data_IF_746375862556
#
_entry.id   IF_746375862556
#
_cell.length_a   1.000
_cell.length_b   1.000
_cell.length_c   1.000
_cell.angle_alpha   90.00
_cell.angle_beta   90.00
_cell.angle_gamma   90.00
#
_symmetry.space_group_name_H-M   'P 1'
#
loop_
_entity.id
_entity.type
_entity.pdbx_description
1 polymer ?
#
# COMPACT_ATOMS: atom_id res chain seq x y z
N UNK A 1 -6.88 13.78 -1.62
CA UNK A 1 -7.95 12.86 -1.00
C UNK A 1 -8.67 12.16 -1.79
N UNK A 2 -8.58 10.65 -1.27
CA UNK A 2 -9.61 9.44 -1.77
C UNK A 2 -11.12 9.56 -1.78
N UNK A 3 -11.94 9.42 -2.22
CA UNK A 3 -13.25 9.03 -1.83
C UNK A 3 -13.85 7.65 -2.41
N UNK A 4 -14.23 6.48 -1.23
CA UNK A 4 -14.41 5.76 -1.87
C UNK A 4 -16.25 5.29 -1.96
N UNK A 5 -16.64 4.99 -2.80
CA UNK A 5 -17.98 4.99 -3.25
C UNK A 5 -18.73 3.33 -2.45
N UNK A 6 -19.26 3.71 -1.64
CA UNK A 6 -19.75 2.61 -0.68
C UNK A 6 -20.73 2.47 -0.42
N UNK A 7 -21.66 0.79 -0.35
CA UNK A 7 -22.92 0.85 -0.11
C UNK A 7 -23.40 1.50 0.84
N UNK A 8 -24.41 1.75 1.38
CA UNK A 8 -24.57 2.48 2.95
C UNK A 8 -24.38 1.44 4.19
N UNK A 9 -24.77 0.07 4.07
CA UNK A 9 -24.90 -0.77 4.57
C UNK A 9 -23.22 -0.90 4.88
N UNK A 10 -22.32 -0.81 4.14
CA UNK A 10 -20.57 -1.36 4.31
C UNK A 10 -20.41 -0.14 5.17
N UNK A 11 -20.85 1.26 4.97
CA UNK A 11 -20.11 2.36 5.09
C UNK A 11 -20.36 2.27 6.87
N UNK A 12 -21.78 1.89 7.15
CA UNK A 12 -22.24 2.25 8.77
C UNK A 12 -21.26 1.02 9.21
N UNK A 13 -21.25 -0.19 8.74
CA UNK A 13 -20.54 -1.68 9.40
C UNK A 13 -19.14 -0.90 9.92
N UNK A 14 -18.12 0.02 8.14
CA UNK A 14 -16.98 0.33 9.00
C UNK A 14 -16.56 1.38 9.98
N UNK A 15 -18.02 2.46 10.18
CA UNK A 15 -18.27 3.74 11.03
C UNK A 15 -18.67 2.85 12.64
N UNK A 16 -19.16 2.28 12.26
CA UNK A 16 -19.29 0.95 13.53
C UNK A 16 -17.92 0.50 14.50
N UNK A 17 -16.91 0.06 13.38
CA UNK A 17 -15.70 -1.12 13.65
C UNK A 17 -14.48 0.32 14.07
N UNK A 18 -14.77 1.03 13.60
CA UNK A 18 -14.03 2.23 13.98
C UNK A 18 -14.04 3.09 15.20
N UNK A 19 -15.48 2.97 15.68
CA UNK A 19 -15.96 3.49 16.27
C UNK A 19 -16.08 2.77 18.02
N UNK A 20 -15.70 1.32 17.67
CA UNK A 20 -15.50 0.04 18.22
C UNK A 20 -13.97 0.07 18.75
N UNK A 21 -13.49 0.26 17.71
CA UNK A 21 -11.96 0.31 18.15
C UNK A 21 -11.26 1.52 18.70
N UNK A 22 -12.01 2.62 19.28
CA UNK A 22 -11.80 3.58 19.61
C UNK A 22 -10.77 4.51 18.70
N UNK A 23 -10.91 4.72 17.14
CA UNK A 23 -10.04 5.31 16.64
C UNK A 23 -11.42 6.13 15.67
N UNK A 24 -10.33 7.02 14.81
CA UNK A 24 -11.42 7.68 13.44
C UNK A 24 -10.99 6.85 12.34
N UNK A 25 -12.23 6.72 11.48
CA UNK A 25 -12.35 6.08 10.18
C UNK A 25 -11.42 6.51 9.52
N UNK A 26 -10.93 7.10 9.44
CA UNK A 26 -9.34 7.39 8.19
C UNK A 26 -8.10 6.24 8.79
N UNK A 27 -8.11 6.69 10.49
CA UNK A 27 -7.28 5.57 10.79
C UNK A 27 -7.45 3.77 10.59
N UNK A 28 -8.58 3.64 11.30
CA UNK A 28 -9.43 2.66 10.55
C UNK A 28 -9.25 2.30 9.56
N UNK A 29 -9.52 2.81 8.48
CA UNK A 29 -9.27 2.41 6.77
C UNK A 29 -8.03 1.98 6.56
N UNK A 30 -6.66 3.03 6.96
CA UNK A 30 -5.60 2.76 6.58
C UNK A 30 -4.99 1.91 7.54
N UNK A 31 -5.40 1.44 8.40
CA UNK A 31 -4.78 0.29 9.40
C UNK A 31 -5.52 -1.19 8.86
N UNK A 32 -6.65 -1.10 8.44
CA UNK A 32 -7.15 -2.42 7.77
C UNK A 32 -6.37 -2.67 6.23
N UNK A 33 -6.41 -1.56 5.50
CA UNK A 33 -5.74 -1.57 3.80
C UNK A 33 -4.51 -1.73 4.13
N UNK A 34 -3.70 -1.34 5.17
CA UNK A 34 -2.09 -2.10 5.36
C UNK A 34 -2.36 -3.32 6.32
N UNK A 35 -3.05 -4.12 6.58
CA UNK A 35 -3.40 -5.71 6.79
C UNK A 35 -3.95 -6.46 5.73
N UNK A 36 -4.28 -6.05 4.82
CA UNK A 36 -4.88 -6.14 3.32
C UNK A 36 -3.81 -6.60 2.98
N UNK A 37 -2.85 -5.32 2.66
CA UNK A 37 -1.55 -5.20 1.52
C UNK A 37 -0.26 -5.57 2.41
N UNK A 38 -0.58 -6.92 2.49
CA UNK A 38 0.82 -7.45 3.08
C UNK A 38 1.98 -7.11 1.68
N UNK A 39 2.89 -6.20 2.29
CA UNK A 39 3.51 -5.68 0.98
C UNK A 39 3.96 -7.01 0.55
N UNK A 40 4.86 -7.54 -0.53
CA UNK A 40 5.21 -8.70 -0.37
C UNK A 40 6.46 -8.82 0.11
N UNK A 41 6.86 -9.99 0.96
CA UNK A 41 8.27 -9.97 1.29
C UNK A 41 9.67 -10.29 0.53
N UNK A 42 10.12 -9.37 1.12
CA UNK A 42 11.60 -9.11 0.14
C UNK A 42 11.58 -10.54 -0.70
N UNK A 43 11.47 -11.50 -0.41
CA UNK A 43 11.41 -13.11 -0.68
C UNK A 43 10.89 -13.13 -1.94
N UNK A 44 9.58 -12.65 -2.01
CA UNK A 44 8.14 -12.91 -2.50
C UNK A 44 8.90 -12.00 -3.91
N UNK A 45 9.44 -10.40 -3.18
CA UNK A 45 9.73 -9.84 -4.60
C UNK A 45 10.91 -10.48 -5.43
N UNK A 46 12.02 -10.80 -4.53
CA UNK A 46 12.95 -11.80 -5.03
C UNK A 46 12.95 -13.14 -6.10
N UNK A 47 11.79 -13.63 -5.83
CA UNK A 47 11.35 -14.69 -6.36
C UNK A 47 10.55 -14.47 -7.54
N UNK A 48 9.92 -13.46 -7.52
CA UNK A 48 9.17 -12.92 -8.72
C UNK A 48 10.03 -12.05 -9.76
N UNK A 49 10.66 -11.63 -9.39
CA UNK A 49 11.61 -10.99 -10.93
C UNK A 49 13.10 -12.12 -11.35
N UNK A 50 13.27 -12.71 -12.49
CA UNK A 50 14.39 -12.64 -13.05
C UNK A 50 15.66 -11.60 -12.37
N UNK A 51 16.73 -11.78 -12.40
CA UNK A 51 17.71 -10.72 -12.27
C UNK A 51 17.64 -9.93 -13.64
N UNK A 52 17.66 -10.69 -14.50
CA UNK A 52 17.61 -10.34 -15.87
C UNK A 52 16.42 -8.94 -16.29
N UNK A 53 15.30 -8.81 -15.24
CA UNK A 53 14.09 -8.05 -15.38
C UNK A 53 14.84 -6.54 -14.93
N UNK A 54 15.64 -6.68 -14.45
CA UNK A 54 16.77 -5.11 -13.58
C UNK A 54 16.76 -4.07 -15.08
N UNK A 55 16.41 -3.72 -16.07
CA UNK A 55 16.73 -3.48 -17.67
C UNK A 55 17.97 -2.40 -17.64
N UNK A 56 18.04 -1.75 -16.60
CA UNK A 56 18.77 -0.09 -16.29
C UNK A 56 19.67 -1.10 -15.47
N UNK A 57 20.72 -0.08 -15.87
CA UNK A 57 22.50 -0.15 -15.06
C UNK A 57 22.00 0.87 -13.87
N UNK A 58 21.70 0.18 -12.50
CA UNK A 58 21.81 0.79 -11.52
C UNK A 58 22.62 2.01 -11.17
N UNK A 59 23.87 1.98 -11.41
CA UNK A 59 25.08 3.29 -11.77
C UNK A 59 24.38 4.33 -12.69
N UNK A 60 23.46 3.85 -14.05
CA UNK A 60 22.97 4.70 -14.63
C UNK A 60 22.30 5.63 -14.09
N UNK A 61 21.24 5.10 -13.30
CA UNK A 61 20.32 5.57 -12.85
C UNK A 61 20.40 6.31 -11.36
N UNK A 62 21.22 6.27 -10.89
CA UNK A 62 22.01 6.64 -9.75
C UNK A 62 22.48 8.29 -10.13
N UNK A 63 23.44 8.26 -11.41
CA UNK A 63 23.69 9.61 -11.89
C UNK A 63 22.79 10.03 -12.08
N UNK A 64 21.91 9.65 -13.12
CA UNK A 64 20.75 10.68 -13.51
C UNK A 64 20.08 11.65 -11.81
N UNK A 65 19.93 10.90 -11.38
CA UNK A 65 19.44 12.09 -10.17
C UNK A 65 20.23 12.43 -9.41
N UNK A 66 21.36 12.26 -8.90
CA UNK A 66 22.55 13.47 -8.80
C UNK A 66 22.50 14.68 -9.62
N UNK A 67 22.71 14.38 -10.93
CA UNK A 67 22.80 15.80 -11.94
C UNK A 67 21.63 16.65 -12.04
N UNK A 68 20.14 16.04 -11.33
CA UNK A 68 19.25 16.94 -11.00
C UNK A 68 19.23 17.71 -9.81
#
# INVERSE_FOLDING_TARGET
MITLDLPLNVERAVITQAQQAGMSLEHYLLQHISTLVQPPSVAQFVQGKRLESFGNDPVAVQKALRDE
#
